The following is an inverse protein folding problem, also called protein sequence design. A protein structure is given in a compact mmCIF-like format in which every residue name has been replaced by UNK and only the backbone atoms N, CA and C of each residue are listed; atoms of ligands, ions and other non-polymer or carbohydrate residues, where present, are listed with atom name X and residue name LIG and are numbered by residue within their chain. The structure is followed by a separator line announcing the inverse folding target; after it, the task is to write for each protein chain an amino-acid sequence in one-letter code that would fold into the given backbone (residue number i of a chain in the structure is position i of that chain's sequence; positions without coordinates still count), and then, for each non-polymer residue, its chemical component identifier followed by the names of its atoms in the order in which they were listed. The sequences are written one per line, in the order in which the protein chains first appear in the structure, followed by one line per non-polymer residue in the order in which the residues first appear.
data_IF_395096461328
#
_entry.id   IF_395096461328
#
_cell.length_a   1.000
_cell.length_b   1.000
_cell.length_c   1.000
_cell.angle_alpha   90.00
_cell.angle_beta   90.00
_cell.angle_gamma   90.00
#
_symmetry.space_group_name_H-M   'P 1'
#
loop_
_entity.id
_entity.type
_entity.pdbx_description
1 polymer ?
#
# COMPACT_ATOMS: atom_id res chain seq x y z
N UNK A 1 1.64 12.87 5.52
CA UNK A 1 1.28 10.76 4.89
C UNK A 1 2.62 10.01 5.06
N UNK A 2 2.21 9.29 5.77
CA UNK A 2 4.14 8.50 6.01
C UNK A 2 4.10 7.53 4.83
N UNK A 3 5.68 7.40 4.67
CA UNK A 3 5.66 6.60 3.55
C UNK A 3 5.74 4.83 3.96
N UNK A 4 5.30 3.95 2.92
CA UNK A 4 5.16 2.73 2.82
C UNK A 4 6.00 2.15 2.28
N UNK A 5 6.48 1.12 2.55
CA UNK A 5 7.12 0.46 1.56
C UNK A 5 6.75 -0.38 0.94
N UNK A 6 6.98 -0.84 -0.41
CA UNK A 6 5.62 -1.56 -1.09
C UNK A 6 6.62 -2.64 -1.62
N UNK A 7 6.29 -4.13 -2.02
CA UNK A 7 6.92 -4.79 -2.83
C UNK A 7 6.09 -5.10 -4.13
N UNK A 8 6.78 -4.36 -5.23
CA UNK A 8 6.15 -5.06 -6.30
C UNK A 8 6.35 -6.74 -6.77
N UNK A 9 5.57 -7.64 -6.80
CA UNK A 9 5.86 -9.25 -6.79
C UNK A 9 6.06 -9.15 -8.26
N UNK A 10 5.72 -8.38 -8.99
CA UNK A 10 5.97 -8.46 -10.51
C UNK A 10 7.04 -8.44 -11.09
N UNK A 11 7.52 -7.00 -10.67
CA UNK A 11 9.22 -6.42 -11.06
C UNK A 11 10.13 -7.08 -10.04
N UNK A 12 9.87 -7.78 -9.05
CA UNK A 12 10.67 -8.98 -7.92
C UNK A 12 11.28 -6.86 -7.52
N UNK A 13 10.50 -5.57 -7.33
CA UNK A 13 10.95 -4.82 -6.90
C UNK A 13 10.42 -4.16 -5.51
N UNK A 14 11.53 -3.97 -4.82
CA UNK A 14 11.28 -2.92 -3.47
C UNK A 14 11.11 -1.43 -3.52
N UNK A 15 9.77 -0.97 -3.57
CA UNK A 15 9.96 0.66 -3.30
C UNK A 15 9.48 1.70 -2.16
N UNK A 16 9.60 2.84 -2.05
CA UNK A 16 8.79 3.36 -0.82
C UNK A 16 7.90 4.47 -1.95
N UNK A 17 7.10 4.72 -0.87
CA UNK A 17 6.25 5.86 -1.10
C UNK A 17 4.90 6.41 -0.05
N UNK A 18 4.63 7.64 -0.19
CA UNK A 18 3.37 8.38 0.31
C UNK A 18 2.14 8.32 -0.09
N UNK A 19 2.44 8.30 -1.35
CA UNK A 19 1.31 8.18 -2.36
C UNK A 19 0.85 6.86 -2.73
N UNK A 20 -0.29 6.44 -1.44
CA UNK A 20 -1.21 5.46 -1.57
C UNK A 20 -2.59 5.92 -1.04
N UNK A 21 -3.64 4.40 -1.62
CA UNK A 21 -5.05 5.18 -1.19
C UNK A 21 -5.08 3.76 0.17
N UNK A 22 -5.73 4.04 1.14
CA UNK A 22 -6.16 3.31 2.28
C UNK A 22 -7.90 2.40 1.75
N UNK A 23 -7.87 1.14 1.34
CA UNK A 23 -8.94 0.50 0.90
C UNK A 23 -9.43 -0.79 2.01
N UNK A 24 -10.75 -0.64 2.28
CA UNK A 24 -11.00 -1.15 3.18
C UNK A 24 -11.84 -2.40 2.64
N UNK A 25 -11.40 -3.53 2.78
CA UNK A 25 -12.05 -4.54 1.76
C UNK A 25 -12.12 -5.77 2.75
N UNK A 26 -13.48 -6.54 3.13
CA UNK A 26 -13.80 -7.77 4.34
C UNK A 26 -13.08 -7.62 5.52
N UNK A 27 -13.31 -6.10 6.40
CA UNK A 27 -12.64 -5.80 7.31
C UNK A 27 -11.22 -6.18 7.78
N UNK A 28 -10.59 -6.01 6.44
CA UNK A 28 -9.38 -5.40 6.45
C UNK A 28 -8.75 -4.60 5.82
N UNK A 29 -7.85 -3.73 5.98
CA UNK A 29 -7.25 -2.62 5.59
C UNK A 29 -5.86 -2.87 4.45
N UNK A 30 -5.98 -2.25 3.49
CA UNK A 30 -4.97 -2.18 2.48
C UNK A 30 -4.78 -0.80 2.08
N UNK A 31 -3.23 -0.83 1.83
CA UNK A 31 -2.51 0.58 0.97
C UNK A 31 -2.51 -0.28 -0.30
N UNK A 32 -3.17 0.99 -1.38
CA UNK A 32 -3.10 0.58 -2.29
C UNK A 32 -2.02 2.09 -2.97
N UNK A 33 -1.37 1.33 -4.02
CA UNK A 33 -0.79 2.41 -4.93
C UNK A 33 0.06 1.76 -6.01
N UNK A 34 -0.03 2.47 -7.28
CA UNK A 34 0.19 2.13 -8.05
C UNK A 34 2.08 1.70 -8.70
N UNK A 35 2.73 0.67 -9.50
CA UNK A 35 3.83 0.13 -9.39
C UNK A 35 4.47 1.50 -10.01
N UNK A 36 5.45 2.07 -9.88
CA UNK A 36 6.56 2.50 -10.43
C UNK A 36 7.33 2.22 -11.61
N UNK A 37 6.89 0.84 -12.06
CA UNK A 37 7.70 0.17 -13.36
C UNK A 37 6.69 -0.60 -14.00
N UNK A 38 5.73 -0.72 -13.65
CA UNK A 38 4.30 -1.35 -14.66
C UNK A 38 3.15 -0.43 -14.46
N UNK A 39 2.04 -0.86 -15.01
CA UNK A 39 0.66 -0.62 -14.92
C UNK A 39 -0.15 -0.81 -13.81
N UNK A 40 0.39 -1.85 -13.24
CA UNK A 40 -0.52 -2.44 -12.07
C UNK A 40 -0.43 -2.06 -11.07
N UNK A 41 -1.46 -2.07 -9.84
CA UNK A 41 -1.70 -2.01 -8.78
C UNK A 41 -0.49 -2.61 -7.96
N UNK A 42 -0.26 -1.91 -6.66
CA UNK A 42 0.52 -2.79 -5.97
C UNK A 42 -0.46 -2.49 -4.07
N UNK A 43 -0.61 -4.03 -3.59
CA UNK A 43 -1.82 -3.95 -2.65
C UNK A 43 -0.67 -4.26 -1.52
N UNK A 44 -0.72 -4.02 0.00
CA UNK A 44 -0.24 -4.27 1.01
C UNK A 44 -1.17 -4.02 2.11
N UNK A 45 -0.99 -5.41 2.40
CA UNK A 45 -2.25 -5.46 4.07
C UNK A 45 -1.27 -4.48 4.91
N UNK A 46 -2.61 -3.94 5.87
CA UNK A 46 -2.30 -2.87 7.01
C UNK A 46 -2.75 -3.49 7.95
N UNK A 47 -1.98 -3.53 8.72
CA UNK A 47 -2.67 -3.88 10.08
C UNK A 47 -3.40 -2.95 10.87
N UNK A 48 -4.47 -3.39 11.40
CA UNK A 48 -5.84 -2.94 12.63
C UNK A 48 -5.19 -1.16 12.37
N UNK A 49 -4.15 -1.36 13.82
CA UNK A 49 -3.65 -0.34 14.25
C UNK A 49 -2.54 0.47 13.43
N UNK A 50 -2.28 0.41 12.13
CA UNK A 50 -1.32 0.82 11.47
C UNK A 50 -2.29 1.74 10.14
N UNK A 51 -3.92 0.93 9.81
CA UNK A 51 -4.73 1.77 8.99
C UNK A 51 -5.10 3.09 10.10
N UNK A 52 -5.34 2.38 11.00
CA UNK A 52 -6.26 3.78 11.93
C UNK A 52 -5.50 4.85 12.25
N UNK A 53 -4.05 4.68 12.45
CA UNK A 53 -3.14 6.08 12.22
C UNK A 53 -3.06 6.50 11.07
N UNK A 54 -3.18 6.07 9.59
CA UNK A 54 -2.91 6.37 8.65
C UNK A 54 -4.53 7.20 8.04
N UNK A 55 -5.61 6.38 8.25
CA UNK A 55 -6.77 7.38 8.16
C UNK A 55 -7.02 8.36 8.69
N UNK A 56 -6.18 9.22 9.79
CA UNK A 56 -6.12 10.22 10.31
C UNK A 56 -5.76 11.42 9.47
#
# INVERSE_FOLDING_TARGET
MEELSFYDVKTKSKFTTSDYEVREKSGRFFAVTKSQKGEHECWRVLGKDQAAKLKK
#
